data_IF_260909241105
#
_entry.id   IF_260909241105
#
_cell.length_a   1.000
_cell.length_b   1.000
_cell.length_c   1.000
_cell.angle_alpha   90.00
_cell.angle_beta   90.00
_cell.angle_gamma   90.00
#
_symmetry.space_group_name_H-M   'P 1'
#
loop_
_entity.id
_entity.type
_entity.pdbx_description
1 polymer ?
#
# COMPACT_ATOMS: atom_id res chain seq x y z
N UNK A 1 25.05 17.51 8.93
CA UNK A 1 23.67 16.66 8.46
C UNK A 1 23.77 15.42 9.23
N UNK A 2 22.83 15.25 9.98
CA UNK A 2 22.48 13.57 10.91
C UNK A 2 22.03 12.82 9.71
N UNK A 3 22.95 12.01 9.99
CA UNK A 3 22.86 10.97 9.24
C UNK A 3 21.80 10.25 9.80
N UNK A 4 20.37 10.03 8.99
CA UNK A 4 19.26 8.99 9.48
C UNK A 4 19.90 7.53 9.11
N UNK A 5 20.43 6.61 10.15
CA UNK A 5 19.94 5.53 9.94
C UNK A 5 18.77 5.31 10.69
N UNK A 6 17.82 5.16 9.66
CA UNK A 6 16.54 4.07 10.15
C UNK A 6 17.15 3.19 9.27
N UNK A 7 17.97 2.22 9.64
CA UNK A 7 17.57 0.96 8.88
C UNK A 7 16.32 0.47 9.12
N UNK A 8 15.29 1.04 8.30
CA UNK A 8 14.21 0.58 8.10
C UNK A 8 14.20 -0.89 7.06
N UNK A 9 13.68 -1.52 7.80
CA UNK A 9 13.98 -3.35 7.37
C UNK A 9 12.44 -3.04 6.31
N UNK A 10 12.62 -2.82 5.35
CA UNK A 10 11.53 -2.63 4.31
C UNK A 10 11.34 -4.43 3.77
N UNK A 11 9.66 -4.80 3.56
CA UNK A 11 10.08 -6.44 3.19
C UNK A 11 10.38 -6.21 1.56
N UNK A 12 11.15 -7.19 1.04
CA UNK A 12 11.16 -6.84 -0.51
C UNK A 12 11.16 -8.49 -1.00
N UNK A 13 10.16 -8.36 -2.07
CA UNK A 13 9.89 -9.83 -2.54
C UNK A 13 9.61 -9.61 -4.35
N UNK A 14 9.85 -10.77 -5.11
CA UNK A 14 9.51 -10.50 -6.50
C UNK A 14 8.93 -11.53 -6.84
N UNK A 15 7.92 -10.91 -8.01
CA UNK A 15 6.67 -11.87 -8.55
C UNK A 15 7.34 -11.63 -10.29
N UNK A 16 7.77 -12.82 -10.68
CA UNK A 16 7.90 -12.58 -12.06
C UNK A 16 9.29 -11.88 -12.00
N UNK A 17 8.94 -10.96 -13.04
CA UNK A 17 10.11 -9.64 -13.05
C UNK A 17 9.74 -8.67 -12.26
N UNK A 18 8.79 -8.55 -11.80
CA UNK A 18 8.39 -7.06 -10.64
C UNK A 18 8.94 -7.73 -9.42
N UNK A 19 9.50 -6.44 -8.69
CA UNK A 19 10.14 -6.26 -7.39
C UNK A 19 9.17 -5.18 -6.45
N UNK A 20 8.29 -6.13 -5.39
CA UNK A 20 7.81 -5.49 -4.81
C UNK A 20 8.72 -5.31 -3.46
N UNK A 21 7.97 -4.20 -2.61
CA UNK A 21 8.41 -3.49 -1.77
C UNK A 21 7.64 -3.18 -0.76
N UNK A 22 7.37 -2.75 0.63
CA UNK A 22 6.55 -2.41 1.82
C UNK A 22 7.46 -1.80 2.58
N UNK A 23 7.24 -0.25 2.85
CA UNK A 23 7.86 0.25 4.31
C UNK A 23 6.88 1.08 5.20
N UNK A 24 7.32 0.57 6.17
CA UNK A 24 6.50 1.13 7.87
C UNK A 24 7.26 1.76 8.51
N UNK A 25 6.33 2.80 8.71
CA UNK A 25 6.55 4.02 9.12
C UNK A 25 5.74 4.70 10.64
N UNK A 26 6.33 4.88 11.74
CA UNK A 26 5.54 5.82 12.34
C UNK A 26 4.82 6.94 11.90
N UNK A 27 3.54 7.29 12.44
CA UNK A 27 3.16 8.76 11.77
C UNK A 27 1.93 8.60 10.98
N UNK A 28 1.01 9.16 10.80
CA UNK A 28 0.16 9.52 9.53
C UNK A 28 0.85 10.48 8.25
N UNK A 29 0.98 9.65 7.31
CA UNK A 29 1.24 10.41 5.50
C UNK A 29 0.31 11.27 5.84
N UNK A 30 -0.95 11.65 6.35
CA UNK A 30 -2.04 13.27 6.15
C UNK A 30 -1.00 14.36 6.72
N UNK A 31 0.11 14.10 8.10
CA UNK A 31 0.97 15.06 8.40
C UNK A 31 2.01 15.93 7.77
N UNK A 32 2.54 14.74 6.27
CA UNK A 32 3.43 14.97 5.72
C UNK A 32 3.43 15.98 4.97
N UNK A 33 3.61 17.40 5.24
CA UNK A 33 4.15 18.36 3.71
C UNK A 33 4.27 18.21 2.76
N UNK A 34 5.06 16.85 2.47
CA UNK A 34 5.99 16.79 1.16
C UNK A 34 4.70 15.38 0.07
N UNK A 35 3.75 15.58 0.69
CA UNK A 35 2.64 14.81 -0.29
C UNK A 35 2.40 15.55 -1.29
N UNK A 36 2.05 16.53 -1.63
CA UNK A 36 2.01 16.97 -3.24
C UNK A 36 2.90 16.93 -4.11
N UNK A 37 4.05 16.74 -3.87
CA UNK A 37 5.48 16.11 -4.64
C UNK A 37 5.49 14.63 -4.94
N UNK A 38 4.77 13.83 -4.53
CA UNK A 38 4.88 12.50 -4.69
C UNK A 38 3.85 11.79 -5.71
N UNK A 39 2.83 13.23 -5.55
CA UNK A 39 1.88 12.82 -7.30
C UNK A 39 0.55 12.10 -6.50
N UNK A 40 0.10 12.00 -5.16
CA UNK A 40 -0.50 10.85 -4.55
C UNK A 40 -2.24 11.45 -4.55
N UNK A 41 -3.17 10.53 -4.91
CA UNK A 41 -4.21 10.79 -4.94
C UNK A 41 -5.04 9.72 -3.69
N UNK A 42 -5.98 10.82 -3.31
CA UNK A 42 -6.76 9.88 -1.93
C UNK A 42 -7.57 8.92 -2.40
N UNK A 43 -7.61 7.91 -2.13
CA UNK A 43 -8.78 6.76 -2.41
C UNK A 43 -9.75 6.24 -1.88
N UNK A 44 -9.48 6.75 -0.70
CA UNK A 44 -10.81 6.33 0.53
C UNK A 44 -10.15 6.77 1.72
N UNK A 45 -11.07 7.15 2.68
CA UNK A 45 -10.97 7.35 4.14
C UNK A 45 -11.95 7.28 4.87
N UNK A 46 -11.63 6.60 6.31
CA UNK A 46 -12.49 6.04 7.23
C UNK A 46 -11.92 6.78 8.41
N UNK A 47 -12.61 6.27 9.85
CA UNK A 47 -12.00 6.33 10.89
C UNK A 47 -10.70 5.50 11.16
N UNK A 48 -11.16 4.30 10.88
CA UNK A 48 -9.53 3.06 10.66
C UNK A 48 -8.58 3.88 10.25
N UNK A 49 -8.62 4.03 8.76
CA UNK A 49 -7.50 4.15 7.89
C UNK A 49 -7.51 5.41 6.81
N UNK A 50 -6.61 5.34 5.71
CA UNK A 50 -6.46 6.28 4.98
C UNK A 50 -5.67 6.04 3.73
N UNK A 51 -6.27 5.91 2.81
CA UNK A 51 -5.95 5.31 1.28
C UNK A 51 -5.44 6.33 0.58
N UNK A 52 -3.94 6.07 0.03
CA UNK A 52 -3.83 6.91 -1.16
C UNK A 52 -3.38 6.13 -2.57
N UNK A 53 -3.45 6.44 -3.76
CA UNK A 53 -3.12 5.33 -4.71
C UNK A 53 -2.01 7.02 -5.06
N UNK A 54 -0.63 6.27 -5.50
CA UNK A 54 0.43 6.96 -6.74
C UNK A 54 1.17 6.08 -7.71
N UNK A 55 1.91 6.23 -8.62
CA UNK A 55 2.05 6.36 -9.71
C UNK A 55 2.84 4.92 -9.68
N UNK A 56 3.20 4.32 -8.62
CA UNK A 56 3.89 3.14 -8.24
C UNK A 56 3.80 2.06 -7.07
N UNK A 57 2.24 2.62 -6.57
CA UNK A 57 2.05 2.13 -5.17
C UNK A 57 0.96 2.88 -4.68
N UNK A 58 0.69 2.09 -3.25
CA UNK A 58 -0.61 2.49 -2.57
C UNK A 58 -0.14 2.60 -1.05
N UNK A 59 -0.12 3.65 -0.47
CA UNK A 59 -0.13 4.33 0.68
C UNK A 59 -1.03 3.93 1.66
N UNK A 60 -0.72 3.65 2.78
CA UNK A 60 -1.86 3.27 3.89
C UNK A 60 -1.81 4.18 5.12
N UNK A 61 -2.57 4.68 5.68
CA UNK A 61 -2.27 5.59 7.02
C UNK A 61 -3.30 4.37 8.00
N UNK A 62 -3.20 3.88 8.97
CA UNK A 62 -3.77 3.07 10.01
C UNK A 62 -3.80 3.64 11.13
N UNK A 63 -4.84 4.65 11.43
CA UNK A 63 -4.92 5.87 12.24
C UNK A 63 -5.03 5.12 13.40
N UNK A 64 -5.67 4.14 14.35
CA UNK A 64 -5.30 3.48 15.42
C UNK A 64 -3.97 3.22 16.08
N UNK A 65 -3.50 2.95 14.92
CA UNK A 65 -1.58 2.36 15.69
C UNK A 65 -0.83 3.66 15.31
N UNK A 66 -1.28 4.62 14.72
CA UNK A 66 -0.65 5.86 14.39
C UNK A 66 1.18 5.66 13.31
N UNK A 67 0.59 4.33 12.47
CA UNK A 67 1.31 3.82 11.51
C UNK A 67 0.96 4.05 10.11
N UNK A 68 2.12 4.36 9.43
CA UNK A 68 1.83 4.58 7.67
C UNK A 68 2.44 3.14 7.21
N UNK A 69 1.88 2.60 6.20
CA UNK A 69 2.50 1.85 5.73
C UNK A 69 2.43 2.27 4.24
N UNK A 70 3.57 2.04 3.10
CA UNK A 70 4.06 2.70 1.43
C UNK A 70 3.66 0.56 0.69
N UNK A 71 3.10 0.96 0.13
CA UNK A 71 3.51 -0.73 -0.94
C UNK A 71 3.67 -0.47 -1.76
N UNK A 72 4.74 -0.83 -2.48
CA UNK A 72 4.77 0.06 -4.21
C UNK A 72 5.52 -0.90 -5.10
N UNK A 73 5.50 -0.43 -6.12
CA UNK A 73 7.64 -1.11 -6.48
C UNK A 73 8.67 -0.66 -6.67
N UNK A 74 9.80 -1.80 -6.70
CA UNK A 74 11.14 -0.73 -6.01
C UNK A 74 11.47 -0.25 -7.12
N UNK A 75 12.39 1.06 -6.84
CA UNK A 75 12.96 1.03 -7.98
C UNK A 75 12.65 1.71 -9.15
N UNK A 76 11.23 2.23 -8.93
CA UNK A 76 10.27 2.71 -10.35
C UNK A 76 10.26 1.32 -10.99
N UNK A 77 10.57 -0.11 -10.59
CA UNK A 77 10.28 -1.03 -11.72
C UNK A 77 9.01 -1.43 -12.39
N UNK A 78 8.91 -2.24 -13.18
CA UNK A 78 8.00 -1.87 -14.13
C UNK A 78 6.17 -2.00 -13.58
N UNK A 79 5.71 -1.06 -14.35
CA UNK A 79 4.18 -0.61 -13.18
C UNK A 79 3.42 -1.53 -13.33
N UNK A 80 2.47 -1.91 -12.38
CA UNK A 80 1.62 -2.60 -12.09
C UNK A 80 0.01 -1.53 -12.66
N UNK A 81 -0.94 -2.36 -13.23
CA UNK A 81 -1.77 -1.19 -13.95
C UNK A 81 -2.73 -1.08 -12.54
N UNK A 82 -3.11 0.15 -13.05
CA UNK A 82 -3.89 1.31 -12.14
C UNK A 82 -5.11 0.08 -11.92
N UNK A 83 -5.49 -0.75 -12.39
CA UNK A 83 -6.70 -1.53 -11.89
C UNK A 83 -5.87 -2.49 -10.57
N UNK A 84 -5.30 -3.09 -10.83
CA UNK A 84 -4.24 -3.92 -10.75
C UNK A 84 -4.22 -3.00 -8.74
N UNK A 85 -3.42 -2.18 -8.36
CA UNK A 85 -3.19 -1.23 -7.69
C UNK A 85 -4.51 -1.23 -6.97
N UNK A 86 -5.64 -0.96 -7.46
CA UNK A 86 -6.90 -0.60 -6.74
C UNK A 86 -7.61 -1.92 -6.54
N UNK A 87 -7.13 -3.22 -6.94
CA UNK A 87 -7.69 -4.62 -6.54
C UNK A 87 -6.74 -4.58 -5.14
N UNK A 88 -5.38 -4.65 -5.72
CA UNK A 88 -4.29 -4.78 -3.95
C UNK A 88 -5.30 -4.22 -3.27
N UNK A 89 -5.06 -2.49 -3.06
CA UNK A 89 -6.15 -1.53 -2.42
C UNK A 89 -7.32 -2.30 -1.16
N UNK A 90 -8.31 -2.31 -2.28
CA UNK A 90 -8.99 -3.27 -2.17
C UNK A 90 -9.31 -4.63 -0.82
N UNK A 91 -8.04 -5.68 -1.50
CA UNK A 91 -8.00 -6.75 -0.93
C UNK A 91 -7.19 -6.26 0.90
N UNK A 92 -6.00 -5.69 0.77
CA UNK A 92 -6.04 -4.90 2.37
C UNK A 92 -6.37 -4.07 2.79
N UNK A 93 -7.32 -3.46 2.67
CA UNK A 93 -8.21 -2.89 3.15
C UNK A 93 -9.46 -3.52 3.91
N UNK A 94 -9.90 -4.71 2.88
CA UNK A 94 -10.75 -5.78 3.66
C UNK A 94 -10.56 -6.35 5.12
N UNK A 95 -8.89 -6.72 4.47
CA UNK A 95 -8.02 -7.29 5.76
C UNK A 95 -7.62 -6.40 6.96
N UNK A 96 -7.72 -5.44 6.74
CA UNK A 96 -7.47 -3.98 7.74
C UNK A 96 -8.83 -4.12 8.69
N UNK A 97 -9.94 -4.06 7.92
CA UNK A 97 -11.05 -2.76 8.64
C UNK A 97 -12.51 -3.81 8.12
N UNK A 98 -12.43 -4.66 6.89
CA UNK A 98 -13.88 -5.87 7.21
C UNK A 98 -14.40 -4.51 5.54
N UNK A 99 -13.91 -3.41 5.53
CA UNK A 99 -14.99 -2.99 4.68
C UNK A 99 -14.03 -1.88 3.56
N UNK A 100 -14.33 -1.85 2.14
CA UNK A 100 -13.38 -0.86 0.97
C UNK A 100 -14.61 -0.35 0.38
N UNK A 101 -15.32 0.93 0.31
CA UNK A 101 -15.95 1.53 -0.99
C UNK A 101 -14.97 2.07 -1.11
N UNK A 102 -14.66 2.06 -2.10
CA UNK A 102 -14.19 2.80 -3.80
C UNK A 102 -15.31 2.94 -3.82
N UNK A 103 -15.77 4.20 -3.91
CA UNK A 103 -17.52 4.37 -4.70
C UNK A 103 -17.49 4.11 -6.45
N UNK A 104 -16.54 3.47 -7.20
CA UNK A 104 -16.79 3.02 -8.20
C UNK A 104 -15.53 1.81 -8.63
N UNK A 105 -15.14 1.12 -8.17
CA UNK A 105 -14.52 0.65 -8.58
C UNK A 105 -14.90 -1.47 -7.79
N UNK A 106 -15.21 -2.06 -8.86
CA UNK A 106 -15.27 -3.45 -8.73
C UNK A 106 -14.70 -4.26 -9.27
N UNK A 107 -13.84 -4.98 -8.97
CA UNK A 107 -12.50 -5.85 -10.18
C UNK A 107 -13.26 -7.20 -10.46
N UNK A 108 -13.23 -6.77 -11.69
CA UNK A 108 -13.60 -8.51 -12.30
C UNK A 108 -12.60 -9.64 -11.85
N UNK A 109 -13.21 -11.09 -11.59
CA UNK A 109 -12.64 -12.30 -11.52
C UNK A 109 -11.20 -12.83 -12.12
N UNK A 110 -11.42 -11.89 -13.85
CA UNK A 110 -10.26 -12.39 -14.24
C UNK A 110 -9.09 -11.29 -13.24
N UNK A 111 -9.14 -9.99 -13.28
CA UNK A 111 -8.92 -9.25 -12.82
C UNK A 111 -8.10 -9.73 -11.22
N UNK A 112 -8.92 -9.82 -10.33
CA UNK A 112 -8.94 -10.79 -9.09
C UNK A 112 -7.69 -11.90 -9.02
N UNK A 113 -8.19 -12.62 -9.97
CA UNK A 113 -7.04 -14.07 -10.61
C UNK A 113 -5.42 -13.40 -11.02
N UNK A 114 -5.29 -12.43 -11.87
CA UNK A 114 -4.20 -11.55 -12.24
C UNK A 114 -3.26 -11.28 -11.28
N UNK A 115 -4.29 -10.75 -10.28
CA UNK A 115 -4.04 -9.86 -8.77
C UNK A 115 -3.35 -10.76 -7.38
N UNK A 116 -3.85 -11.98 -7.96
CA UNK A 116 -3.64 -12.76 -6.92
C UNK A 116 -2.38 -13.27 -5.92
N UNK A 117 -1.69 -13.44 -6.82
CA UNK A 117 -0.54 -13.35 -6.27
C UNK A 117 0.68 -12.05 -5.62
N UNK A 118 0.12 -10.91 -5.93
CA UNK A 118 0.30 -9.83 -5.59
C UNK A 118 0.06 -9.26 -3.85
N UNK A 119 -1.65 -9.48 -4.37
CA UNK A 119 -2.80 -9.34 -3.18
C UNK A 119 -2.10 -10.35 -2.38
N UNK A 120 -1.68 -11.77 -1.94
CA UNK A 120 -0.63 -12.90 -1.47
C UNK A 120 0.16 -11.94 -0.34
N UNK A 121 1.42 -11.76 -1.43
CA UNK A 121 2.41 -10.75 -0.88
C UNK A 121 1.94 -9.76 -0.30
N UNK A 122 1.17 -8.78 -0.33
CA UNK A 122 1.24 -7.87 -0.03
C UNK A 122 0.51 -7.87 1.26
N UNK A 123 -0.85 -8.67 1.57
CA UNK A 123 -1.20 -9.19 2.56
C UNK A 123 0.00 -9.82 3.63
N UNK A 124 0.52 -11.20 3.06
CA UNK A 124 1.61 -11.29 4.10
C UNK A 124 2.69 -10.35 4.67
N UNK A 125 3.32 -9.63 3.98
CA UNK A 125 3.88 -8.26 4.65
C UNK A 125 3.32 -7.14 5.50
N UNK A 126 1.98 -6.91 5.70
CA UNK A 126 0.62 -6.62 6.61
C UNK A 126 1.04 -7.19 7.86
N UNK A 127 0.56 -8.41 7.87
CA UNK A 127 0.86 -9.60 8.72
C UNK A 127 1.85 -9.42 9.35
N UNK A 128 2.94 -9.39 8.68
CA UNK A 128 4.28 -9.20 9.56
C UNK A 128 5.02 -7.94 10.04
N UNK A 129 4.02 -6.65 9.36
CA UNK A 129 4.18 -5.34 10.09
C UNK A 129 3.55 -5.80 11.64
N UNK A 130 2.13 -6.18 11.84
CA UNK A 130 0.88 -5.94 12.22
C UNK A 130 1.30 -7.02 13.65
N UNK A 131 1.83 -8.33 13.63
CA UNK A 131 1.33 -9.25 14.49
C UNK A 131 -0.11 -8.96 14.87
N UNK A 132 -0.86 -9.31 13.67
CA UNK A 132 -2.27 -9.95 14.11
C UNK A 132 -2.69 -11.43 14.80
#
# INVERSE_FOLDING_TARGET
>A
MKQIEDKQEGFRTTIGSIHLESYLHQGLYRDNPELKRFGMLLMHENDSMTFYRTDNGIVIDIKPSNRHLLLGTANYGDPISKACWLCIARAVAIELDGEFMPGEFEPSSALENECGEYITVFVSHLSKHYEV
#
